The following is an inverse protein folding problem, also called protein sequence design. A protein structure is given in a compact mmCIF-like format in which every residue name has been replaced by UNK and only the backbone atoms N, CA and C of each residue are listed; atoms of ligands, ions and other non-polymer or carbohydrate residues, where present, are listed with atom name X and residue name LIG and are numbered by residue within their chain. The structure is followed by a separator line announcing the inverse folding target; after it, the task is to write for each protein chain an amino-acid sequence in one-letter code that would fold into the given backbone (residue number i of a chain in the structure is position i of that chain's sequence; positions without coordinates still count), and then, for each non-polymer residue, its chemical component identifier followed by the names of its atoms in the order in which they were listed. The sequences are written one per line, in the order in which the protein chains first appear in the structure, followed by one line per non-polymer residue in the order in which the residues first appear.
data_IF_321501828685
#
_entry.id   IF_321501828685
#
_cell.length_a   1.000
_cell.length_b   1.000
_cell.length_c   1.000
_cell.angle_alpha   90.00
_cell.angle_beta   90.00
_cell.angle_gamma   90.00
#
_symmetry.space_group_name_H-M   'P 1'
#
loop_
_entity.id
_entity.type
_entity.pdbx_description
1 polymer ?
#
# COMPACT_ATOMS: atom_id res chain seq x y z
N UNK A 1 41.92 -8.64 -22.80
CA UNK A 1 41.03 -7.74 -22.95
C UNK A 1 40.27 -8.31 -22.43
N UNK A 2 40.05 -8.13 -20.93
CA UNK A 2 38.56 -9.11 -20.04
C UNK A 2 37.05 -7.83 -20.47
N UNK A 3 35.92 -8.23 -20.70
CA UNK A 3 35.03 -7.77 -21.13
C UNK A 3 34.85 -6.69 -19.60
N UNK A 4 34.59 -5.19 -20.28
CA UNK A 4 33.93 -4.46 -18.68
C UNK A 4 32.43 -4.62 -18.78
N UNK A 5 31.63 -5.65 -18.65
CA UNK A 5 30.43 -6.16 -19.29
C UNK A 5 30.67 -6.73 -17.33
N UNK A 6 31.77 -7.54 -16.73
CA UNK A 6 31.71 -7.88 -15.68
C UNK A 6 31.69 -7.45 -14.30
N UNK A 7 31.81 -5.66 -14.41
CA UNK A 7 31.55 -4.61 -13.22
C UNK A 7 29.77 -4.52 -13.21
N UNK A 8 29.29 -4.99 -13.34
CA UNK A 8 27.62 -4.98 -13.19
C UNK A 8 27.26 -5.31 -11.72
N UNK A 9 26.92 -4.67 -11.23
CA UNK A 9 26.36 -4.42 -9.91
C UNK A 9 25.88 -5.74 -9.41
N UNK A 10 26.68 -6.81 -8.15
CA UNK A 10 26.40 -7.63 -7.68
C UNK A 10 25.56 -7.62 -6.71
N UNK A 11 24.34 -6.82 -6.80
CA UNK A 11 23.46 -6.62 -5.37
C UNK A 11 22.42 -7.48 -5.72
N UNK A 12 22.53 -8.27 -4.53
CA UNK A 12 21.83 -9.32 -3.55
C UNK A 12 20.15 -9.42 -2.95
N UNK A 13 19.23 -9.73 -2.89
CA UNK A 13 18.22 -9.63 -2.42
C UNK A 13 18.01 -10.68 -1.73
N UNK A 14 17.10 -10.50 -0.47
CA UNK A 14 17.02 -11.09 0.98
C UNK A 14 15.53 -10.63 1.46
N UNK A 15 14.57 -11.94 1.35
CA UNK A 15 13.37 -12.26 2.31
C UNK A 15 13.45 -12.11 3.72
N UNK A 16 13.25 -11.74 4.20
CA UNK A 16 13.32 -11.45 6.17
C UNK A 16 11.47 -11.99 6.16
N UNK A 17 11.51 -12.72 7.60
CA UNK A 17 10.20 -12.82 7.87
C UNK A 17 10.30 -12.13 9.03
N UNK A 18 9.35 -11.45 9.96
CA UNK A 18 9.99 -10.38 11.23
C UNK A 18 8.39 -10.49 11.93
N UNK A 19 8.49 -10.54 13.39
CA UNK A 19 7.57 -10.96 13.83
C UNK A 19 6.95 -9.19 13.94
N UNK A 20 5.56 -9.69 13.90
CA UNK A 20 4.55 -7.98 13.59
C UNK A 20 5.55 -7.03 14.66
N UNK A 21 5.07 -7.12 16.08
CA UNK A 21 5.43 -6.26 17.26
C UNK A 21 6.79 -5.46 17.03
N UNK A 22 8.34 -6.13 16.14
CA UNK A 22 9.20 -5.64 15.35
C UNK A 22 9.21 -4.76 14.16
N UNK A 23 8.10 -5.05 13.30
CA UNK A 23 7.96 -4.36 12.27
C UNK A 23 8.36 -2.92 11.58
N UNK A 24 7.76 -2.27 12.65
CA UNK A 24 7.95 -0.55 12.84
C UNK A 24 9.26 -0.31 13.20
N UNK A 25 9.89 -0.88 14.05
CA UNK A 25 11.46 -0.73 14.58
C UNK A 25 12.20 -1.37 13.26
N UNK A 26 12.11 -2.18 13.15
CA UNK A 26 12.94 -2.72 11.85
C UNK A 26 12.94 -1.76 10.15
N UNK A 27 11.47 -1.43 10.11
CA UNK A 27 11.00 -0.29 9.11
C UNK A 27 12.19 0.94 9.31
N UNK A 28 12.14 1.65 9.97
CA UNK A 28 12.72 2.78 10.46
C UNK A 28 14.21 2.16 10.49
N UNK A 29 14.55 1.50 11.06
CA UNK A 29 16.18 0.78 10.94
C UNK A 29 16.73 1.10 9.10
N UNK A 30 15.84 -0.03 8.80
CA UNK A 30 16.00 0.31 6.89
C UNK A 30 16.05 1.14 6.47
N UNK A 31 15.24 2.02 6.98
CA UNK A 31 15.16 3.35 6.15
C UNK A 31 16.80 4.22 6.17
N UNK A 32 16.66 4.61 7.99
CA UNK A 32 18.26 4.41 8.08
C UNK A 32 19.41 4.34 7.34
N UNK A 33 19.21 3.39 7.02
CA UNK A 33 20.62 2.49 6.42
C UNK A 33 20.64 2.98 5.03
N UNK A 34 19.29 3.46 4.41
CA UNK A 34 19.48 3.98 3.17
C UNK A 34 19.16 2.27 2.47
N UNK A 35 18.42 1.65 2.86
CA UNK A 35 18.16 0.28 2.41
C UNK A 35 16.98 0.52 1.49
N UNK A 36 16.30 0.22 0.04
CA UNK A 36 15.48 0.07 -0.68
C UNK A 36 14.29 -1.29 0.26
N UNK A 37 13.28 -0.90 0.30
CA UNK A 37 12.33 -1.96 1.24
C UNK A 37 11.25 -2.12 0.18
N UNK A 38 10.94 -3.43 -0.01
CA UNK A 38 9.66 -3.12 -1.30
C UNK A 38 8.62 -3.66 -0.01
N UNK A 39 7.38 -2.83 -0.07
CA UNK A 39 6.65 -3.45 0.89
C UNK A 39 5.07 -3.83 -0.29
N UNK A 40 5.16 -4.65 -0.19
CA UNK A 40 3.68 -5.61 -0.51
C UNK A 40 2.85 -5.71 0.36
N UNK A 41 2.10 -4.82 0.41
CA UNK A 41 0.86 -5.08 1.25
C UNK A 41 -0.16 -6.61 0.88
N UNK A 42 0.00 -7.70 1.47
CA UNK A 42 -0.68 -8.27 1.18
C UNK A 42 -2.21 -7.97 1.17
N UNK A 43 -3.13 -7.53 0.65
CA UNK A 43 -4.15 -7.13 0.98
C UNK A 43 -5.62 -8.55 1.09
N UNK A 44 -6.06 -8.85 1.93
CA UNK A 44 -6.68 -10.20 2.31
C UNK A 44 -8.25 -10.13 0.98
N UNK A 45 -8.93 -11.05 0.11
CA UNK A 45 -9.58 -10.97 -0.30
C UNK A 45 -10.74 -10.62 0.05
N UNK A 46 -11.46 -10.51 1.29
CA UNK A 46 -12.56 -10.14 2.00
C UNK A 46 -12.28 -9.23 1.72
N UNK A 47 -11.40 -7.59 1.90
CA UNK A 47 -11.25 -6.65 1.78
C UNK A 47 -11.46 -6.14 0.53
N UNK A 48 -10.99 -6.79 -0.29
CA UNK A 48 -10.97 -6.20 -2.14
C UNK A 48 -12.63 -7.09 -2.40
N UNK A 49 -13.23 -8.35 -1.84
CA UNK A 49 -14.84 -8.42 -2.37
C UNK A 49 -16.00 -7.10 -1.74
N UNK A 50 -15.45 -6.87 -0.73
CA UNK A 50 -16.07 -5.35 -0.03
C UNK A 50 -16.07 -4.02 -0.78
N UNK A 51 -15.14 -4.02 -1.67
CA UNK A 51 -14.81 -2.38 -2.24
C UNK A 51 -15.35 -2.81 -4.19
N UNK A 52 -15.46 -4.37 -3.98
CA UNK A 52 -15.99 -4.59 -5.16
C UNK A 52 -17.84 -5.06 -5.60
N UNK A 53 -18.12 -5.19 -4.54
CA UNK A 53 -19.68 -5.20 -3.66
C UNK A 53 -20.07 -3.60 -4.30
N UNK A 54 -19.18 -2.56 -3.39
CA UNK A 54 -19.94 -1.54 -3.15
C UNK A 54 -19.62 -0.56 -4.96
N UNK A 55 -18.59 -1.14 -5.81
CA UNK A 55 -18.85 -0.69 -7.37
C UNK A 55 -19.79 -1.14 -8.11
N UNK A 56 -20.30 -2.44 -7.72
CA UNK A 56 -21.12 -3.17 -8.55
C UNK A 56 -22.21 -2.78 -8.04
N UNK A 57 -22.50 -1.84 -6.97
CA UNK A 57 -23.68 -0.92 -6.50
C UNK A 57 -23.76 0.06 -6.93
N UNK A 58 -22.91 0.52 -7.15
CA UNK A 58 -22.39 2.49 -8.02
C UNK A 58 -22.81 2.11 -9.25
N UNK A 59 -22.30 0.95 -9.99
CA UNK A 59 -22.44 1.09 -11.72
C UNK A 59 -24.15 0.65 -11.83
N UNK A 60 -24.35 -0.12 -10.73
CA UNK A 60 -25.90 -0.46 -10.54
C UNK A 60 -27.26 0.87 -10.18
N UNK A 61 -26.53 1.76 -9.23
CA UNK A 61 -27.71 2.53 -9.08
C UNK A 61 -26.50 4.00 -8.64
N UNK A 62 -26.21 4.23 -9.73
CA UNK A 62 -25.67 5.61 -9.52
C UNK A 62 -26.24 6.34 -8.86
N UNK A 63 -27.73 6.83 -8.51
CA UNK A 63 -28.36 8.02 -7.88
C UNK A 63 -28.31 7.86 -6.26
N UNK A 64 -27.63 6.72 -5.67
CA UNK A 64 -27.54 6.34 -4.41
C UNK A 64 -26.06 7.36 -3.88
N UNK A 65 -25.34 8.13 -4.49
CA UNK A 65 -24.14 8.29 -3.82
C UNK A 65 -24.83 10.13 -4.52
N UNK A 66 -24.19 10.45 -3.26
CA UNK A 66 -24.80 11.99 -2.91
C UNK A 66 -23.48 12.90 -3.21
N UNK A 67 -23.77 13.76 -3.82
CA UNK A 67 -22.70 15.17 -4.26
C UNK A 67 -22.36 15.84 -3.37
N UNK A 68 -20.88 15.54 -3.22
CA UNK A 68 -19.63 16.28 -1.92
C UNK A 68 -20.70 17.72 -1.42
N UNK A 69 -20.83 18.55 -2.68
CA UNK A 69 -20.92 19.90 -2.10
C UNK A 69 -22.82 19.84 -1.63
N UNK A 70 -23.56 18.82 -1.54
CA UNK A 70 -24.72 18.62 -1.07
C UNK A 70 -24.58 17.97 0.45
N UNK A 71 -23.63 17.37 1.13
CA UNK A 71 -23.34 16.61 1.77
C UNK A 71 -22.25 17.14 3.03
N UNK A 72 -21.43 17.97 2.33
CA UNK A 72 -20.23 18.71 3.26
C UNK A 72 -20.29 19.28 4.48
N UNK A 73 -21.76 19.57 4.41
CA UNK A 73 -22.57 20.71 5.66
C UNK A 73 -22.93 20.02 6.82
N UNK A 74 -22.78 18.79 6.38
CA UNK A 74 -23.94 18.05 7.26
C UNK A 74 -22.53 17.16 8.49
N UNK A 75 -21.19 17.29 7.69
CA UNK A 75 -20.16 16.69 8.80
C UNK A 75 -20.12 17.71 9.68
N UNK A 76 -20.18 17.73 11.07
CA UNK A 76 -19.73 18.14 12.17
C UNK A 76 -18.35 17.85 12.16
N UNK A 77 -17.04 18.45 11.36
CA UNK A 77 -15.75 18.10 11.33
C UNK A 77 -14.94 18.82 12.95
N UNK A 78 -15.74 19.96 13.16
CA UNK A 78 -14.75 21.01 14.55
C UNK A 78 -14.59 20.26 15.95
N UNK A 79 -14.86 18.36 15.40
CA UNK A 79 -14.43 17.66 16.93
C UNK A 79 -12.46 17.89 17.23
#
# INVERSE_FOLDING_TARGET
MVPIFQKLNMMKEVTIMIPEKKFSFFMELMNQLGLEVSQNYDIPEEHKSIVMERIKEDDQDPGHLEDWDTVKDQFNLDS
#
